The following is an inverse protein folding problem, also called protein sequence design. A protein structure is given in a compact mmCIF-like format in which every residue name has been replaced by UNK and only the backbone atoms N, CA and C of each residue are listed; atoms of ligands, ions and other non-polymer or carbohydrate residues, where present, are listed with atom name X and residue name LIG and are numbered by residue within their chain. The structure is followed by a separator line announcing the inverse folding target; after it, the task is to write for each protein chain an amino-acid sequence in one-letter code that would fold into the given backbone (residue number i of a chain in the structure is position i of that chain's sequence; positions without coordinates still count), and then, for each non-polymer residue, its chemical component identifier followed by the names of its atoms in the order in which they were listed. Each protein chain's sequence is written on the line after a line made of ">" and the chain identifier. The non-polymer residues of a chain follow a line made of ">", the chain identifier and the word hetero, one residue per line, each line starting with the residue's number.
data_IF_924296998379
#
_entry.id   IF_924296998379
#
_cell.length_a   1.000
_cell.length_b   1.000
_cell.length_c   1.000
_cell.angle_alpha   90.00
_cell.angle_beta   90.00
_cell.angle_gamma   90.00
#
_symmetry.space_group_name_H-M   'P 1'
#
loop_
_entity.id
_entity.type
_entity.pdbx_description
1 polymer ?
#
# COMPACT_ATOMS: atom_id res chain seq x y z
N UNK A 1 -0.63 -8.70 10.27
CA UNK A 1 -0.62 -10.15 11.00
C UNK A 1 0.70 -10.22 11.01
N UNK A 2 0.94 -10.47 12.38
CA UNK A 2 1.98 -10.61 13.25
C UNK A 2 2.73 -11.89 12.51
N UNK A 3 3.93 -12.01 11.88
CA UNK A 3 4.49 -13.25 12.21
C UNK A 3 6.15 -12.77 12.78
N UNK A 4 5.63 -13.22 14.16
CA UNK A 4 7.31 -13.04 15.00
C UNK A 4 7.84 -14.52 14.38
N UNK A 5 9.32 -14.83 13.81
CA UNK A 5 10.45 -15.21 14.03
C UNK A 5 10.58 -16.23 12.68
N UNK A 6 11.42 -15.45 11.62
CA UNK A 6 11.86 -16.69 10.54
C UNK A 6 13.30 -15.95 11.03
N UNK A 7 14.06 -17.36 10.97
CA UNK A 7 15.92 -17.14 11.80
C UNK A 7 16.62 -17.05 10.32
N UNK A 8 17.52 -15.92 9.61
CA UNK A 8 17.65 -15.84 8.59
C UNK A 8 19.00 -16.74 8.34
N UNK A 9 19.14 -17.08 6.94
CA UNK A 9 20.05 -18.14 6.56
C UNK A 9 21.37 -17.16 6.04
N UNK A 10 22.72 -17.32 6.38
CA UNK A 10 23.41 -16.52 6.14
C UNK A 10 23.79 -16.85 4.24
N UNK A 11 23.72 -15.39 3.42
CA UNK A 11 23.62 -15.45 1.97
C UNK A 11 22.78 -14.58 1.45
N UNK A 12 21.82 -14.89 2.36
CA UNK A 12 20.42 -14.03 1.84
C UNK A 12 20.69 -12.16 2.23
N UNK A 13 20.44 -11.32 1.70
CA UNK A 13 20.66 -9.94 1.69
C UNK A 13 19.82 -9.76 2.57
N UNK A 14 19.02 -9.80 3.43
CA UNK A 14 17.69 -9.57 4.22
C UNK A 14 18.79 -8.99 5.69
N UNK A 15 18.74 -7.47 6.30
CA UNK A 15 18.93 -7.35 7.64
C UNK A 15 18.34 -8.22 9.00
N UNK A 16 18.94 -8.87 9.83
CA UNK A 16 18.82 -9.70 10.39
C UNK A 16 17.82 -9.39 11.50
N UNK A 17 17.47 -8.49 11.68
CA UNK A 17 16.56 -7.45 12.17
C UNK A 17 15.82 -6.52 11.77
N UNK A 18 14.98 -6.92 10.41
CA UNK A 18 14.15 -6.41 9.55
C UNK A 18 13.00 -5.95 10.54
N UNK A 19 12.45 -4.99 11.31
CA UNK A 19 11.59 -4.53 12.18
C UNK A 19 10.33 -3.60 11.73
N UNK A 20 9.00 -4.12 11.10
CA UNK A 20 8.27 -3.99 10.65
C UNK A 20 7.87 -2.39 11.89
N UNK A 21 7.65 -0.91 11.70
CA UNK A 21 7.42 0.16 12.55
C UNK A 21 5.92 -0.28 12.54
N UNK A 22 6.45 -0.32 14.13
CA UNK A 22 5.14 -0.12 15.08
C UNK A 22 4.02 1.04 14.97
N UNK A 23 4.54 2.03 14.43
CA UNK A 23 3.87 2.94 13.66
C UNK A 23 3.23 3.25 12.14
N UNK A 24 2.57 2.37 12.21
CA UNK A 24 2.10 2.36 10.76
C UNK A 24 1.43 3.48 10.37
N UNK A 25 1.38 4.63 9.06
CA UNK A 25 0.13 5.40 8.51
C UNK A 25 -0.76 4.59 7.29
N UNK A 26 -1.47 5.04 7.19
CA UNK A 26 -2.59 4.67 6.69
C UNK A 26 -2.32 6.04 4.93
N UNK A 27 -1.82 5.16 4.02
CA UNK A 27 -1.90 6.15 3.00
C UNK A 27 -2.86 6.31 2.08
N UNK A 28 -3.40 4.77 1.91
CA UNK A 28 -4.63 4.53 0.87
C UNK A 28 -5.91 4.10 1.63
N UNK A 29 -7.41 4.78 1.35
CA UNK A 29 -8.43 4.43 1.73
C UNK A 29 -8.36 5.37 3.47
N UNK A 30 -9.00 4.35 4.65
CA UNK A 30 -9.04 4.82 6.07
C UNK A 30 -10.40 5.99 5.81
N UNK A 31 -10.65 6.44 5.04
CA UNK A 31 -11.63 7.91 5.39
C UNK A 31 -12.89 7.19 4.81
N UNK A 32 -13.26 5.79 4.99
CA UNK A 32 -14.70 5.29 4.33
C UNK A 32 -14.81 4.82 3.07
N UNK A 33 -15.82 4.59 2.71
CA UNK A 33 -16.03 4.52 1.67
C UNK A 33 -16.61 5.46 0.92
N UNK A 34 -16.30 6.21 -0.46
CA UNK A 34 -16.19 7.10 -1.59
C UNK A 34 -15.35 6.89 -2.73
N UNK A 35 -15.65 7.89 -3.42
CA UNK A 35 -14.51 8.68 -4.45
C UNK A 35 -13.58 8.78 -4.94
N UNK A 36 -13.63 10.08 -3.49
CA UNK A 36 -12.20 10.88 -3.00
C UNK A 36 -10.86 10.55 -3.43
N UNK A 37 -9.98 10.97 -3.56
CA UNK A 37 -8.61 10.12 -3.60
C UNK A 37 -8.00 9.82 -2.56
N UNK A 38 -8.26 10.02 -1.06
CA UNK A 38 -8.02 9.10 0.08
C UNK A 38 -9.17 8.41 0.20
N UNK A 39 -9.99 7.96 -0.58
CA UNK A 39 -11.04 6.83 -0.19
C UNK A 39 -11.51 5.81 -1.38
N UNK A 40 -11.79 4.65 -0.94
CA UNK A 40 -11.48 3.12 -1.58
C UNK A 40 -13.50 3.16 -1.65
N UNK A 41 -13.60 2.21 -2.16
CA UNK A 41 -14.82 1.32 -2.74
C UNK A 41 -14.10 0.24 -3.13
N UNK A 42 -14.60 -0.98 -2.40
CA UNK A 42 -13.91 -2.35 -2.72
C UNK A 42 -13.36 -2.41 -3.76
N UNK A 43 -12.09 -2.43 -3.46
CA UNK A 43 -10.51 -2.10 -3.93
C UNK A 43 -9.82 -3.69 -4.12
N UNK A 44 -10.16 -4.86 -4.99
CA UNK A 44 -9.28 -5.97 -5.77
C UNK A 44 -8.31 -5.78 -5.79
N UNK A 45 -6.77 -5.06 -5.72
CA UNK A 45 -5.78 -5.75 -5.96
C UNK A 45 -4.69 -4.72 -5.40
N UNK A 46 -3.79 -4.71 -4.80
CA UNK A 46 -2.26 -3.71 -4.66
C UNK A 46 -1.24 -4.41 -5.17
N UNK A 47 -0.56 -3.19 -5.97
CA UNK A 47 0.65 -3.22 -6.39
C UNK A 47 2.02 -2.16 -5.67
N UNK A 48 3.29 -2.97 -5.64
CA UNK A 48 4.01 -1.62 -4.82
C UNK A 48 4.52 -2.05 -6.09
N UNK A 49 5.63 -1.39 -6.46
CA UNK A 49 6.77 -0.89 -7.21
C UNK A 49 8.20 -0.82 -6.42
N UNK A 50 9.21 -0.96 -7.13
CA UNK A 50 10.49 -0.17 -6.48
C UNK A 50 10.84 0.97 -6.18
N UNK A 51 10.32 2.01 -6.70
CA UNK A 51 9.90 3.43 -5.89
C UNK A 51 9.22 3.38 -4.83
N UNK A 52 8.44 2.26 -4.38
CA UNK A 52 7.71 2.46 -3.19
C UNK A 52 6.36 2.98 -3.81
N UNK A 53 6.16 3.23 -4.62
CA UNK A 53 4.61 3.70 -5.15
C UNK A 53 3.71 2.71 -4.77
N UNK A 54 2.54 2.55 -4.52
CA UNK A 54 1.76 1.92 -4.29
C UNK A 54 0.44 2.17 -5.39
N UNK A 55 -0.15 1.24 -5.76
CA UNK A 55 -0.99 1.25 -7.10
C UNK A 55 -2.11 0.40 -6.14
N UNK A 56 -3.36 0.99 -6.37
CA UNK A 56 -4.78 -0.11 -6.09
C UNK A 56 -5.57 0.44 -7.42
N UNK A 57 -6.53 -1.08 -7.27
CA UNK A 57 -7.17 -1.02 -8.36
C UNK A 57 -8.55 -1.11 -7.81
N UNK A 58 -9.56 0.25 -7.38
CA UNK A 58 -10.69 0.58 -6.67
C UNK A 58 -11.95 -0.07 -7.70
N UNK A 59 -12.43 -1.31 -7.54
CA UNK A 59 -13.56 -1.69 -8.51
C UNK A 59 -14.35 -1.09 -8.71
N UNK A 60 -14.94 -0.85 -7.71
CA UNK A 60 -16.54 -0.07 -7.84
C UNK A 60 -16.29 1.14 -8.10
N UNK A 61 -15.46 1.75 -7.91
CA UNK A 61 -15.15 3.22 -8.43
C UNK A 61 -14.33 3.32 -10.00
N UNK A 62 -14.20 1.95 -10.98
CA UNK A 62 -13.59 1.99 -11.73
C UNK A 62 -12.65 2.23 -12.14
N UNK A 63 -11.44 2.73 -11.11
CA UNK A 63 -10.56 3.26 -11.48
C UNK A 63 -9.25 2.75 -10.54
N UNK A 64 -8.14 3.60 -11.46
CA UNK A 64 -6.60 3.23 -11.11
C UNK A 64 -5.65 4.07 -10.26
N UNK A 65 -6.13 3.88 -8.61
CA UNK A 65 -5.31 5.23 -7.90
C UNK A 65 -3.72 4.83 -7.56
N UNK A 66 -3.06 5.49 -7.53
CA UNK A 66 -1.57 5.67 -7.16
C UNK A 66 -1.56 6.20 -6.17
N UNK A 67 -0.43 5.90 -4.63
CA UNK A 67 0.60 6.63 -4.31
C UNK A 67 1.65 6.49 -3.74
N UNK A 68 2.27 7.41 -4.28
CA UNK A 68 3.86 7.61 -4.30
C UNK A 68 4.54 7.61 -2.98
N UNK A 69 5.68 7.54 -2.58
CA UNK A 69 6.35 7.19 -1.42
C UNK A 69 5.74 8.43 -0.80
N UNK A 70 5.49 8.48 0.92
CA UNK A 70 4.87 9.56 1.92
C UNK A 70 3.94 10.20 1.10
N UNK A 71 3.42 10.14 0.35
CA UNK A 71 2.32 10.78 -0.19
C UNK A 71 1.40 10.85 0.97
N UNK A 72 0.20 11.32 1.25
CA UNK A 72 -0.85 11.40 1.93
C UNK A 72 -2.03 11.58 1.28
N UNK A 73 -2.35 11.56 0.09
CA UNK A 73 -3.71 11.79 -0.78
C UNK A 73 -2.88 10.89 -2.48
N UNK A 74 -4.16 10.23 -2.61
CA UNK A 74 -3.99 9.70 -4.10
C UNK A 74 -4.00 10.45 -5.25
N UNK A 75 -3.49 9.89 -6.60
CA UNK A 75 -2.91 10.05 -7.77
C UNK A 75 -4.23 9.42 -8.56
N UNK A 76 -5.32 9.62 -9.32
CA UNK A 76 -6.07 9.24 -10.63
C UNK A 76 -5.07 8.48 -11.50
N UNK A 77 -4.23 8.01 -11.61
CA UNK A 77 -3.42 7.03 -12.83
C UNK A 77 -4.56 6.44 -14.43
N UNK A 78 -5.77 6.16 -13.91
CA UNK A 78 -6.53 5.35 -14.95
C UNK A 78 -8.22 5.52 -14.29
N UNK A 79 -9.25 4.94 -15.01
CA UNK A 79 -10.47 4.83 -15.08
C UNK A 79 -10.76 6.17 -14.65
N UNK A 80 -12.43 6.19 -14.11
CA UNK A 80 -13.11 7.53 -13.83
C UNK A 80 -14.36 7.62 -14.53
#
# INVERSE_FOLDING_TARGET
>A
VLLNSARPRPGDGICEHATWSRTGITVAGGNGVGDGLNQLNQPFGIFVNENQTVYVADFANHRIVKWDRNASTGQLVAGG
#
